data_IF_640128579693
#
_entry.id   IF_640128579693
#
_cell.length_a   1.000
_cell.length_b   1.000
_cell.length_c   1.000
_cell.angle_alpha   90.00
_cell.angle_beta   90.00
_cell.angle_gamma   90.00
#
_symmetry.space_group_name_H-M   'P 1'
#
loop_
_entity.id
_entity.type
_entity.pdbx_description
1 polymer ?
#
# COMPACT_ATOMS: atom_id res chain seq x y z
N UNK A 1 -28.30 32.10 4.93
CA UNK A 1 -27.28 31.22 4.09
C UNK A 1 -26.36 30.57 5.42
N UNK A 2 -26.39 29.20 5.34
CA UNK A 2 -25.68 28.65 6.72
C UNK A 2 -24.33 28.51 6.49
N UNK A 3 -23.37 28.90 6.88
CA UNK A 3 -21.88 28.92 6.56
C UNK A 3 -21.56 28.07 7.23
N UNK A 4 -21.16 26.69 6.43
CA UNK A 4 -20.54 25.49 6.97
C UNK A 4 -19.11 25.39 7.29
N UNK A 5 -18.91 25.21 8.41
CA UNK A 5 -17.15 25.44 8.93
C UNK A 5 -16.94 23.76 9.34
N UNK A 6 -16.47 23.27 8.30
CA UNK A 6 -16.27 21.19 8.53
C UNK A 6 -15.34 21.43 9.34
N UNK A 7 -15.02 20.26 10.63
CA UNK A 7 -14.27 19.95 11.28
C UNK A 7 -13.50 18.73 10.55
N UNK A 8 -12.47 19.13 9.94
CA UNK A 8 -11.37 18.00 9.24
C UNK A 8 -10.52 17.18 10.41
N UNK A 9 -11.34 15.94 10.77
CA UNK A 9 -10.11 15.13 11.23
C UNK A 9 -9.01 14.80 10.77
N UNK A 10 -7.57 14.98 10.49
CA UNK A 10 -6.75 14.61 9.65
C UNK A 10 -6.37 13.49 10.89
N UNK A 11 -5.46 12.48 10.15
CA UNK A 11 -4.82 11.57 10.88
C UNK A 11 -3.14 12.08 11.09
N UNK A 12 -2.75 12.48 12.04
CA UNK A 12 -1.89 12.88 12.05
C UNK A 12 -0.69 12.05 11.52
N UNK A 13 0.33 12.97 10.48
CA UNK A 13 1.36 12.06 10.07
C UNK A 13 2.60 10.98 11.14
N UNK A 14 2.62 10.14 11.66
CA UNK A 14 3.86 9.18 12.84
C UNK A 14 4.39 8.75 12.23
N UNK A 15 5.57 9.17 11.72
CA UNK A 15 7.06 8.54 11.63
C UNK A 15 7.17 7.46 12.69
N UNK A 16 7.35 6.00 12.08
CA UNK A 16 7.82 4.67 11.98
C UNK A 16 8.25 4.84 13.40
N UNK A 17 8.41 4.35 14.17
CA UNK A 17 9.53 4.12 15.73
C UNK A 17 10.73 3.38 14.43
N UNK A 18 11.96 3.58 15.00
CA UNK A 18 13.46 2.84 14.86
C UNK A 18 13.26 1.57 14.46
N UNK A 19 13.75 0.97 13.67
CA UNK A 19 13.97 -0.41 12.76
C UNK A 19 12.14 -0.97 12.17
N UNK A 20 11.22 -0.40 12.63
CA UNK A 20 9.75 -0.39 12.30
C UNK A 20 9.39 -0.49 10.75
N UNK A 21 8.92 -0.73 9.79
CA UNK A 21 8.39 -0.21 8.37
C UNK A 21 6.93 -1.03 8.46
N UNK A 22 6.02 0.43 7.98
CA UNK A 22 5.03 0.06 8.20
C UNK A 22 4.27 0.11 6.41
N UNK A 23 3.56 -1.01 6.17
CA UNK A 23 2.81 -1.00 4.88
C UNK A 23 1.50 -0.68 4.78
N UNK A 24 0.86 0.60 4.82
CA UNK A 24 -0.43 0.79 4.74
C UNK A 24 -1.50 0.32 3.52
N UNK A 25 -2.50 -0.22 3.31
CA UNK A 25 -3.18 -0.69 2.39
C UNK A 25 -3.50 0.57 1.42
N UNK A 26 -4.06 1.35 2.34
CA UNK A 26 -4.53 2.66 1.21
C UNK A 26 -4.15 3.89 2.02
N UNK A 27 -4.30 5.21 1.56
CA UNK A 27 -3.87 6.40 2.00
C UNK A 27 -4.52 6.46 2.96
N UNK A 28 -4.31 7.82 3.73
CA UNK A 28 -5.82 8.28 4.77
C UNK A 28 -7.22 8.90 5.02
N UNK A 29 -7.90 8.80 3.74
CA UNK A 29 -8.46 9.22 3.22
C UNK A 29 -9.03 8.44 1.89
N UNK A 30 -8.79 7.19 1.92
CA UNK A 30 -8.99 6.41 1.05
C UNK A 30 -9.54 5.03 1.29
N UNK A 31 -10.02 3.78 0.92
CA UNK A 31 -10.80 2.62 1.06
C UNK A 31 -10.25 1.65 0.54
N UNK A 32 -9.80 0.71 1.48
CA UNK A 32 -9.32 -0.53 0.86
C UNK A 32 -10.22 -1.51 0.84
N UNK A 33 -10.04 -2.11 -1.01
CA UNK A 33 -11.25 -3.12 -1.51
C UNK A 33 -10.91 -4.01 -1.20
N UNK A 34 -11.92 -5.19 -1.68
CA UNK A 34 -12.16 -6.14 -1.84
C UNK A 34 -11.68 -6.79 -3.26
N UNK A 35 -11.25 -7.95 -3.41
CA UNK A 35 -10.86 -8.75 -4.71
C UNK A 35 -12.03 -10.02 -4.43
N UNK A 36 -12.91 -9.49 -5.11
CA UNK A 36 -14.09 -10.86 -5.14
C UNK A 36 -13.66 -12.06 -5.60
N UNK A 37 -12.97 -11.81 -6.92
CA UNK A 37 -12.33 -13.14 -7.81
C UNK A 37 -11.50 -14.11 -7.28
N UNK A 38 -10.57 -13.47 -6.39
CA UNK A 38 -9.21 -14.28 -5.61
C UNK A 38 -9.93 -14.39 -4.21
N UNK A 39 -11.44 -14.00 -4.01
CA UNK A 39 -11.59 -14.02 -2.12
C UNK A 39 -10.22 -13.71 -1.47
N UNK A 40 -9.81 -12.17 -1.49
CA UNK A 40 -8.95 -11.75 -0.85
C UNK A 40 -8.83 -10.45 -0.58
N UNK A 41 -8.58 -9.27 0.17
CA UNK A 41 -8.41 -8.21 0.34
C UNK A 41 -7.37 -7.79 -1.16
N UNK A 42 -7.72 -6.67 -1.86
CA UNK A 42 -7.17 -6.49 -3.37
C UNK A 42 -5.63 -5.89 -2.81
N UNK A 43 -5.38 -5.62 -1.62
CA UNK A 43 -3.96 -5.27 -0.98
C UNK A 43 -3.14 -6.60 -0.75
N UNK A 44 -4.02 -7.79 0.35
CA UNK A 44 -3.44 -8.52 0.51
C UNK A 44 -3.06 -9.48 -0.71
N UNK A 45 -4.17 -9.65 -1.54
CA UNK A 45 -3.68 -10.54 -2.89
C UNK A 45 -2.23 -10.14 -3.27
N UNK A 46 -1.91 -8.51 -4.07
CA UNK A 46 -0.81 -7.95 -4.58
C UNK A 46 0.42 -8.35 -3.37
N UNK A 47 -0.09 -8.19 -2.43
CA UNK A 47 0.80 -8.12 -1.25
C UNK A 47 1.67 -9.69 -1.65
N UNK A 48 0.83 -11.22 -1.65
CA UNK A 48 1.31 -12.29 -1.16
C UNK A 48 1.95 -12.38 -2.79
N UNK A 49 1.55 -11.98 -3.91
CA UNK A 49 2.17 -12.34 -4.93
C UNK A 49 3.27 -11.36 -5.49
N UNK A 50 3.33 -10.20 -4.59
CA UNK A 50 4.73 -9.04 -4.37
C UNK A 50 6.20 -10.08 -3.98
N UNK A 51 5.35 -10.44 -2.58
CA UNK A 51 6.32 -11.73 -1.75
C UNK A 51 6.92 -13.07 -2.56
N UNK A 52 5.89 -13.44 -3.33
CA UNK A 52 6.09 -14.74 -4.25
C UNK A 52 7.34 -14.77 -5.35
N UNK A 53 7.44 -12.97 -5.38
CA UNK A 53 8.79 -13.05 -6.39
C UNK A 53 8.08 -11.86 -7.40
N UNK A 54 7.17 -11.56 -7.71
CA UNK A 54 6.57 -10.49 -8.68
C UNK A 54 7.28 -9.06 -8.23
N UNK A 55 7.00 -8.59 -7.05
CA UNK A 55 8.21 -7.33 -6.51
C UNK A 55 9.41 -7.60 -6.72
N UNK A 56 10.43 -8.96 -6.98
CA UNK A 56 11.81 -8.75 -6.96
C UNK A 56 12.46 -8.30 -8.00
N UNK A 57 13.46 -7.49 -7.93
CA UNK A 57 14.67 -6.99 -8.87
C UNK A 57 14.89 -8.34 -9.91
N UNK A 58 16.24 -8.01 -10.48
CA UNK A 58 16.88 -8.53 -11.47
C UNK A 58 18.21 -9.46 -9.97
N UNK A 59 18.02 -8.34 -9.54
CA UNK A 59 19.05 -8.71 -8.19
C UNK A 59 18.32 -10.15 -7.24
N UNK A 60 17.31 -10.46 -7.53
CA UNK A 60 16.42 -11.18 -6.64
C UNK A 60 15.63 -10.93 -5.14
N UNK A 61 15.96 -9.49 -5.12
CA UNK A 61 16.27 -8.90 -3.63
C UNK A 61 14.67 -8.10 -4.07
N UNK A 62 13.84 -8.15 -2.61
CA UNK A 62 12.53 -7.44 -2.50
C UNK A 62 13.02 -6.79 -0.95
N UNK A 63 13.07 -5.14 -1.49
CA UNK A 63 13.08 -4.08 -0.45
C UNK A 63 11.71 -4.03 -0.60
N UNK A 64 11.55 -2.92 1.09
CA UNK A 64 10.83 -2.03 1.21
C UNK A 64 10.25 -1.50 0.34
N UNK A 65 10.80 -0.57 -0.46
CA UNK A 65 10.61 0.02 -1.34
C UNK A 65 9.93 -0.46 -2.89
N UNK A 66 10.93 -1.91 -3.32
CA UNK A 66 10.51 -2.59 -4.25
C UNK A 66 9.15 -3.06 -4.04
N UNK A 67 8.28 -3.39 -2.76
CA UNK A 67 7.44 -4.00 -2.54
C UNK A 67 6.26 -2.69 -2.98
N UNK A 68 6.51 -1.96 -2.23
CA UNK A 68 5.00 -0.27 -2.50
C UNK A 68 5.36 -0.21 -3.82
N UNK A 69 6.41 -0.16 -4.83
CA UNK A 69 6.51 0.56 -6.30
C UNK A 69 5.34 -0.58 -6.63
N UNK A 70 5.53 -1.82 -6.19
CA UNK A 70 4.82 -3.17 -7.24
C UNK A 70 3.32 -2.86 -6.96
N UNK A 71 3.00 -2.79 -5.27
CA UNK A 71 1.49 -2.57 -5.02
C UNK A 71 0.95 -1.10 -5.51
N UNK A 72 1.39 -0.24 -5.48
CA UNK A 72 1.09 0.89 -5.59
C UNK A 72 0.68 0.83 -7.41
N UNK A 73 1.31 0.59 -8.36
CA UNK A 73 1.08 0.12 -9.48
C UNK A 73 -0.11 -0.67 -10.15
N UNK A 74 0.13 -2.44 -9.03
CA UNK A 74 -0.83 -2.92 -9.33
C UNK A 74 -2.79 -2.46 -8.82
N UNK A 75 -1.93 -1.87 -7.57
CA UNK A 75 -3.74 -1.76 -6.76
C UNK A 75 -4.11 -0.97 -7.52
N UNK A 76 -3.78 0.57 -7.77
CA UNK A 76 -4.27 1.62 -8.11
C UNK A 76 -4.42 1.57 -9.67
N UNK A 77 -4.23 0.39 -10.49
CA UNK A 77 -4.83 0.10 -11.51
C UNK A 77 -5.98 -0.88 -10.84
N UNK A 78 -6.16 -1.58 -10.68
CA UNK A 78 -7.16 -2.73 -9.80
C UNK A 78 -8.28 -1.96 -9.40
N UNK A 79 -7.47 -0.78 -8.51
CA UNK A 79 -8.74 -0.23 -7.90
C UNK A 79 -9.61 1.20 -8.85
N UNK A 80 -8.82 1.45 -9.77
CA UNK A 80 -9.74 2.30 -11.11
C UNK A 80 -10.79 1.47 -11.41
N UNK A 81 -10.44 0.25 -11.59
CA UNK A 81 -11.65 -0.84 -12.26
C UNK A 81 -12.43 -0.49 -11.35
N UNK A 82 -12.44 -0.43 -10.25
CA UNK A 82 -14.12 -0.47 -8.98
C UNK A 82 -14.72 0.75 -8.73
N UNK A 83 -14.16 1.67 -9.74
CA UNK A 83 -14.11 3.34 -9.24
C UNK A 83 -14.30 4.05 -8.52
N UNK A 84 -12.59 3.23 -7.74
CA UNK A 84 -12.50 3.90 -6.44
C UNK A 84 -10.42 4.31 -6.73
N UNK A 85 -10.25 5.04 -5.37
CA UNK A 85 -8.79 5.52 -5.44
C UNK A 85 -8.34 4.39 -4.37
N UNK A 86 -7.24 3.93 -4.40
CA UNK A 86 -6.43 3.08 -3.32
C UNK A 86 -5.21 3.23 -3.89
N UNK A 87 -4.31 4.03 -2.85
CA UNK A 87 -2.82 3.90 -3.17
C UNK A 87 -1.97 3.62 -1.84
N UNK A 88 -1.57 2.05 -2.09
CA UNK A 88 -0.86 1.66 -0.66
C UNK A 88 0.16 2.49 0.07
N UNK A 89 0.64 2.74 0.92
CA UNK A 89 1.74 3.81 1.61
C UNK A 89 2.83 3.02 1.97
N UNK A 90 3.91 3.67 2.27
CA UNK A 90 5.42 3.02 2.84
C UNK A 90 5.67 3.53 4.12
N UNK A 91 5.78 3.88 5.41
CA UNK A 91 6.54 4.51 6.45
C UNK A 91 7.36 4.05 6.76
N UNK A 92 8.29 4.34 7.05
CA UNK A 92 9.92 4.08 7.82
C UNK A 92 10.81 3.39 6.52
N UNK A 93 11.98 2.57 6.47
CA UNK A 93 12.71 2.18 5.78
C UNK A 93 12.80 1.74 4.40
N UNK A 94 12.63 2.91 3.46
CA UNK A 94 12.41 1.81 1.70
C UNK A 94 13.83 0.87 1.88
N UNK A 95 14.59 0.74 2.35
CA UNK A 95 16.18 -0.14 2.11
C UNK A 95 16.50 -1.43 2.61
N UNK A 96 15.09 -1.34 3.45
CA UNK A 96 14.95 -2.61 4.31
C UNK A 96 15.10 -4.10 3.36
N UNK A 97 15.52 -4.96 3.15
CA UNK A 97 15.73 -6.24 2.45
C UNK A 97 14.10 -6.72 3.68
N UNK A 98 12.98 -7.16 2.64
CA UNK A 98 12.49 -7.82 2.85
C UNK A 98 12.52 -9.84 2.77
N UNK A 99 12.97 -10.00 1.50
CA UNK A 99 13.44 -11.00 1.33
C UNK A 99 14.92 -10.82 -0.14
N UNK A 100 15.48 -12.48 -0.09
CA UNK A 100 16.26 -12.45 -0.95
C UNK A 100 16.53 -13.74 -1.18
N UNK A 101 16.71 -14.34 -2.71
CA UNK A 101 17.09 -15.83 -3.08
C UNK A 101 17.73 -15.94 -4.13
#
# INVERSE_FOLDING_TARGET
MASARPILVTAKELAAPPNVTILAAAGNDQLSSSLPAAKHGLFSYFLMKGLEGEAAGPDRTITAAKLEAYLAEKITVEAAKLGRAQTPQLIGDGSRVISSW
#
